data_IF_576048051267
#
_entry.id   IF_576048051267
#
_cell.length_a   1.000
_cell.length_b   1.000
_cell.length_c   1.000
_cell.angle_alpha   90.00
_cell.angle_beta   90.00
_cell.angle_gamma   90.00
#
_symmetry.space_group_name_H-M   'P 1'
#
loop_
_entity.id
_entity.type
_entity.pdbx_description
1 polymer ?
#
# COMPACT_ATOMS: atom_id res chain seq x y z
N UNK A 1 22.84 -8.55 -7.73
CA UNK A 1 21.39 -9.02 -7.31
C UNK A 1 21.83 -8.76 -5.72
N UNK A 2 20.26 -8.45 -5.20
CA UNK A 2 20.36 -8.68 -3.79
C UNK A 2 19.96 -9.74 -3.38
N UNK A 3 20.70 -9.93 -2.30
CA UNK A 3 20.75 -11.19 -1.43
C UNK A 3 19.61 -11.83 -0.84
N UNK A 4 18.82 -12.97 -1.20
CA UNK A 4 17.46 -13.32 -0.27
C UNK A 4 17.68 -13.59 1.03
N UNK A 5 18.80 -13.33 1.80
CA UNK A 5 18.44 -12.43 3.54
C UNK A 5 18.22 -11.02 3.94
N UNK A 6 19.13 -10.53 2.70
CA UNK A 6 18.71 -9.54 2.89
C UNK A 6 17.39 -8.50 2.37
N UNK A 7 16.81 -9.52 1.54
CA UNK A 7 15.39 -9.19 1.08
C UNK A 7 14.52 -9.67 2.21
N UNK A 8 14.58 -10.76 3.11
CA UNK A 8 13.80 -10.69 4.22
C UNK A 8 14.20 -9.85 5.13
N UNK A 9 15.34 -9.38 5.54
CA UNK A 9 15.64 -8.70 6.56
C UNK A 9 14.56 -7.14 6.25
N UNK A 10 14.65 -6.82 5.06
CA UNK A 10 13.98 -5.53 4.80
C UNK A 10 12.62 -6.08 4.25
N UNK A 11 11.22 -6.75 4.69
CA UNK A 11 10.48 -7.20 4.64
C UNK A 11 10.00 -6.99 6.26
N UNK A 12 10.97 -8.04 6.89
CA UNK A 12 11.05 -7.80 8.52
C UNK A 12 10.77 -6.53 8.90
N UNK A 13 11.51 -5.80 8.53
CA UNK A 13 11.59 -4.55 8.81
C UNK A 13 10.44 -3.41 8.57
N UNK A 14 10.02 -3.31 7.70
CA UNK A 14 9.04 -3.20 6.95
C UNK A 14 7.47 -3.47 8.13
N UNK A 15 7.28 -4.79 7.99
CA UNK A 15 6.30 -5.26 8.86
C UNK A 15 6.72 -5.65 10.69
N UNK A 16 7.61 -4.90 10.88
CA UNK A 16 7.80 -4.80 12.75
C UNK A 16 8.00 -2.98 12.68
N UNK A 17 8.22 -2.22 11.60
CA UNK A 17 8.43 -0.71 12.22
C UNK A 17 7.13 0.33 11.49
N UNK A 18 6.91 -0.06 10.00
CA UNK A 18 6.06 1.04 9.43
C UNK A 18 4.66 0.21 9.61
N UNK A 19 4.46 -0.59 8.91
CA UNK A 19 3.22 -1.46 9.12
C UNK A 19 2.60 -1.85 10.34
N UNK A 20 2.68 -1.23 11.01
CA UNK A 20 2.22 -1.29 12.96
C UNK A 20 1.50 -0.04 12.26
N UNK A 21 1.79 0.95 11.95
CA UNK A 21 1.19 2.55 11.86
C UNK A 21 0.21 2.58 10.84
N UNK A 22 0.84 1.85 9.78
CA UNK A 22 0.17 1.60 8.25
C UNK A 22 -0.10 0.40 7.62
N UNK A 23 -1.46 -0.29 7.93
CA UNK A 23 -1.70 -1.83 7.87
C UNK A 23 -1.86 -1.78 6.24
N UNK A 24 -1.36 -1.51 5.36
CA UNK A 24 -1.63 -1.33 4.38
C UNK A 24 -1.26 -2.78 3.09
N UNK A 25 -0.46 -3.61 3.48
CA UNK A 25 -0.32 -4.95 3.09
C UNK A 25 -0.69 -5.79 4.23
N UNK A 26 -1.35 -7.02 3.61
CA UNK A 26 -1.54 -8.09 4.29
C UNK A 26 -0.13 -8.74 4.28
N UNK A 27 0.61 -9.43 5.76
CA UNK A 27 1.70 -9.96 5.48
C UNK A 27 1.91 -11.47 5.05
N UNK A 28 0.90 -11.66 5.66
CA UNK A 28 1.44 -13.07 5.11
C UNK A 28 0.71 -13.53 3.43
N UNK A 29 -0.18 -12.66 3.03
CA UNK A 29 -0.47 -13.06 1.78
C UNK A 29 0.76 -12.30 1.17
N UNK A 30 1.49 -11.44 1.31
CA UNK A 30 3.12 -10.63 1.15
C UNK A 30 3.97 -11.63 0.73
N UNK A 31 4.01 -12.16 1.79
CA UNK A 31 5.41 -13.40 2.01
C UNK A 31 4.74 -14.93 1.05
N UNK A 32 4.10 -15.18 1.27
CA UNK A 32 3.53 -16.16 0.36
C UNK A 32 3.68 -15.75 -0.91
N UNK A 33 3.40 -14.59 -1.48
CA UNK A 33 3.81 -13.88 -3.07
C UNK A 33 5.02 -13.59 -3.07
N UNK A 34 6.25 -13.35 -2.02
CA UNK A 34 7.35 -13.98 -1.84
C UNK A 34 7.90 -14.79 -2.51
N UNK A 35 7.33 -15.73 -1.65
CA UNK A 35 8.46 -17.36 -1.94
C UNK A 35 7.33 -17.84 -2.78
N UNK A 36 6.36 -17.47 -3.62
CA UNK A 36 5.97 -17.72 -4.75
C UNK A 36 4.84 -19.12 -4.67
N UNK A 37 4.22 -19.50 -3.15
CA UNK A 37 3.83 -20.41 -2.51
C UNK A 37 2.09 -19.85 -3.06
N UNK A 38 2.17 -18.25 -3.71
CA UNK A 38 0.57 -17.39 -3.58
C UNK A 38 0.98 -16.95 -4.93
N UNK A 39 0.21 -17.11 -6.18
CA UNK A 39 -0.29 -16.12 -7.51
C UNK A 39 -0.23 -14.84 -6.83
N UNK A 40 1.04 -13.98 -7.63
CA UNK A 40 0.92 -12.77 -7.79
C UNK A 40 -0.04 -12.14 -8.45
N UNK A 41 -0.62 -11.05 -8.15
CA UNK A 41 -1.41 -10.04 -9.33
C UNK A 41 -0.74 -9.73 -10.22
N UNK A 42 -0.81 -8.97 -11.44
CA UNK A 42 -0.32 -7.80 -12.02
C UNK A 42 1.08 -7.89 -12.13
N UNK A 43 2.20 -8.76 -12.67
CA UNK A 43 3.25 -8.80 -13.08
C UNK A 43 3.88 -7.67 -12.52
N UNK A 44 3.84 -6.25 -13.16
CA UNK A 44 4.75 -4.96 -12.61
C UNK A 44 3.93 -4.37 -11.55
N UNK A 45 2.92 -4.17 -11.26
CA UNK A 45 1.96 -3.65 -9.93
C UNK A 45 2.52 -4.74 -8.90
N UNK A 46 2.86 -5.96 -9.26
CA UNK A 46 3.51 -6.24 -7.96
C UNK A 46 4.90 -5.98 -7.92
N UNK A 47 5.66 -6.34 -9.33
CA UNK A 47 6.61 -5.72 -8.78
C UNK A 47 7.42 -3.91 -8.20
N UNK A 48 6.25 -3.41 -9.02
CA UNK A 48 6.37 -1.83 -7.82
C UNK A 48 6.14 -2.01 -6.24
N UNK A 49 5.33 -2.67 -5.51
CA UNK A 49 5.10 -3.06 -4.44
C UNK A 49 5.76 -3.69 -4.11
N UNK A 50 6.41 -4.33 -4.25
CA UNK A 50 7.64 -5.37 -3.86
C UNK A 50 8.76 -4.12 -3.87
N UNK A 51 8.99 -3.80 -4.49
CA UNK A 51 10.25 -2.75 -4.21
C UNK A 51 10.08 -1.54 -3.72
N UNK A 52 9.16 -0.91 -3.29
CA UNK A 52 8.47 -0.06 -2.27
C UNK A 52 8.27 -0.47 -1.02
N UNK A 53 7.96 -1.61 -1.02
CA UNK A 53 7.62 -2.58 0.48
C UNK A 53 9.69 -2.46 1.07
N UNK A 54 10.40 -2.88 0.01
CA UNK A 54 12.17 -3.00 0.01
C UNK A 54 12.22 -1.44 0.45
N UNK A 55 11.86 -0.43 -0.43
CA UNK A 55 12.76 0.90 -0.05
C UNK A 55 12.21 1.43 0.89
N UNK A 56 10.89 1.39 1.58
CA UNK A 56 10.47 1.37 2.80
C UNK A 56 11.33 0.88 3.82
N UNK A 57 11.33 -0.88 4.13
CA UNK A 57 11.84 -1.15 5.25
C UNK A 57 13.51 -0.94 5.10
N UNK A 58 14.68 -0.32 4.01
CA UNK A 58 15.51 -0.14 4.01
C UNK A 58 15.64 1.25 5.16
N UNK A 59 14.75 2.00 4.72
CA UNK A 59 14.33 3.69 5.30
C UNK A 59 13.91 3.27 6.61
N UNK A 60 13.28 2.27 7.43
CA UNK A 60 12.98 1.98 8.36
C UNK A 60 14.28 1.41 9.37
N UNK A 61 15.51 1.06 8.52
CA UNK A 61 16.57 0.17 9.42
C UNK A 61 17.62 1.67 9.66
N UNK A 62 16.77 2.67 9.16
CA UNK A 62 18.31 3.87 9.36
C UNK A 62 20.02 3.12 8.86
N UNK A 63 19.95 2.47 7.60
CA UNK A 63 21.29 2.25 7.35
C UNK A 63 22.01 3.40 6.62
N UNK A 64 23.16 3.44 7.38
CA UNK A 64 24.08 4.43 6.89
C UNK A 64 24.70 4.97 5.70
N UNK A 65 24.43 3.48 4.79
CA UNK A 65 23.95 3.89 3.26
C UNK A 65 22.76 4.08 2.76
N UNK A 66 22.57 5.38 2.58
CA UNK A 66 21.35 6.41 1.73
C UNK A 66 21.77 6.04 0.46
N UNK A 67 22.45 5.29 -0.28
CA UNK A 67 22.76 4.36 -2.05
C UNK A 67 21.70 3.57 -2.21
N UNK A 68 21.53 2.54 -1.27
CA UNK A 68 21.01 1.38 -1.43
C UNK A 68 19.54 1.67 -1.10
N UNK A 69 18.85 2.51 -0.26
CA UNK A 69 17.41 2.35 0.01
C UNK A 69 17.21 3.58 -1.64
N UNK A 70 17.84 4.36 -2.21
CA UNK A 70 17.87 5.19 -2.97
C UNK A 70 17.37 4.57 -4.29
N UNK A 71 18.33 3.51 -4.27
CA UNK A 71 18.58 2.50 -5.18
C UNK A 71 16.98 1.63 -5.75
N UNK A 72 16.10 1.26 -4.58
CA UNK A 72 15.40 0.47 -4.28
C UNK A 72 14.15 1.33 -4.32
N UNK A 73 14.19 2.85 -3.84
CA UNK A 73 13.29 3.74 -4.71
C UNK A 73 13.19 4.19 -6.06
N UNK A 74 14.05 4.34 -6.34
CA UNK A 74 13.93 4.51 -7.97
C UNK A 74 13.70 3.52 -8.44
N UNK A 75 14.08 2.17 -8.51
CA UNK A 75 13.54 1.14 -8.79
C UNK A 75 12.06 0.74 -8.97
N UNK A 76 11.61 1.07 -7.69
CA UNK A 76 10.15 1.18 -7.29
C UNK A 76 9.35 2.39 -8.39
N UNK A 77 10.38 3.53 -8.71
CA UNK A 77 9.27 4.61 -9.25
C UNK A 77 9.49 4.09 -10.84
N UNK A 78 10.25 3.80 -11.09
CA UNK A 78 10.91 3.87 -12.45
C UNK A 78 9.65 2.55 -12.94
N UNK A 79 9.66 1.45 -12.09
CA UNK A 79 8.62 0.21 -12.78
C UNK A 79 7.19 0.64 -12.64
N UNK A 80 7.19 1.80 -12.20
CA UNK A 80 5.87 2.52 -11.98
C UNK A 80 5.51 3.74 -12.92
N UNK A 81 6.45 3.89 -13.77
CA UNK A 81 6.54 4.70 -15.21
C UNK A 81 6.05 4.16 -16.49
N UNK A 82 5.91 2.94 -15.96
CA UNK A 82 5.42 2.22 -17.44
C UNK A 82 3.94 2.93 -17.91
N UNK A 83 3.65 3.20 -18.96
CA UNK A 83 2.28 3.24 -19.77
C UNK A 83 0.98 2.00 -19.55
N UNK A 84 1.41 1.32 -19.24
CA UNK A 84 0.51 0.36 -18.79
C UNK A 84 -0.27 0.96 -16.96
N UNK A 85 0.40 1.69 -16.20
CA UNK A 85 0.28 1.92 -15.16
C UNK A 85 -1.23 2.80 -15.18
N UNK A 86 -1.20 3.61 -16.01
CA UNK A 86 -2.76 4.70 -16.95
C UNK A 86 -3.72 4.00 -16.73
N UNK A 87 -3.18 2.51 -17.59
CA UNK A 87 -4.39 1.64 -18.26
C UNK A 87 -5.23 0.70 -17.08
N UNK A 88 -4.33 0.38 -16.45
CA UNK A 88 -4.74 -0.70 -14.94
C UNK A 88 -4.41 -0.30 -13.86
N UNK A 89 -5.59 -0.10 -13.51
CA UNK A 89 -6.04 0.22 -11.55
C UNK A 89 -6.32 -1.50 -11.09
N UNK A 90 -4.90 -1.66 -10.15
CA UNK A 90 -5.71 -2.32 -8.77
C UNK A 90 -4.99 -2.05 -7.93
N UNK A 91 -5.36 -3.12 -6.54
CA UNK A 91 -5.17 -2.82 -5.33
C UNK A 91 -3.73 -2.33 -4.82
N UNK A 92 -2.63 -3.65 -5.26
CA UNK A 92 -1.66 -3.81 -5.34
C UNK A 92 -0.16 -2.44 -5.79
N UNK A 93 -1.12 -1.88 -7.04
CA UNK A 93 -0.63 -0.34 -7.40
C UNK A 93 -1.15 0.57 -6.47
N UNK A 94 -2.04 0.66 -5.91
CA UNK A 94 -2.73 1.79 -4.85
C UNK A 94 -1.88 2.08 -3.93
N UNK A 95 -1.65 0.31 -3.35
CA UNK A 95 -0.55 0.25 -1.94
C UNK A 95 0.80 0.80 -2.75
N UNK A 96 1.25 0.48 -3.59
CA UNK A 96 2.64 1.00 -3.82
C UNK A 96 2.30 2.49 -3.83
N UNK A 97 1.74 2.87 -4.58
CA UNK A 97 1.97 4.22 -4.62
C UNK A 97 2.05 5.06 -3.44
N UNK A 98 1.12 4.29 -2.57
CA UNK A 98 0.87 5.16 -1.14
C UNK A 98 2.37 5.03 -0.52
N UNK A 99 3.00 4.03 -0.80
CA UNK A 99 4.24 3.66 -0.04
C UNK A 99 5.23 4.54 -0.32
N UNK A 100 5.11 4.67 -1.98
CA UNK A 100 6.17 5.75 -3.06
C UNK A 100 5.62 7.00 -2.17
N UNK A 101 4.33 7.28 -2.13
CA UNK A 101 4.12 8.95 -1.42
C UNK A 101 5.36 9.45 -0.45
N UNK A 102 5.03 8.21 0.74
CA UNK A 102 5.62 8.26 1.97
C UNK A 102 7.19 8.56 1.84
N UNK A 103 7.76 7.71 1.10
CA UNK A 103 8.92 7.83 1.08
C UNK A 103 9.61 8.58 0.29
N UNK A 104 8.68 9.21 -0.43
CA UNK A 104 9.29 10.43 -1.51
C UNK A 104 9.32 11.43 -0.61
N UNK A 105 8.27 12.08 0.07
CA UNK A 105 8.31 12.79 1.12
C UNK A 105 9.47 12.79 2.32
N UNK A 106 9.33 11.90 2.89
CA UNK A 106 10.75 11.07 3.63
C UNK A 106 12.13 11.25 2.85
N UNK A 107 12.13 11.76 1.64
CA UNK A 107 13.67 12.13 0.75
C UNK A 107 13.48 13.26 0.49
N UNK A 108 13.17 14.26 0.63
CA UNK A 108 12.57 15.49 0.49
C UNK A 108 11.98 15.79 -0.83
N UNK A 109 11.25 14.62 -1.43
CA UNK A 109 10.98 15.03 -2.65
C UNK A 109 9.49 15.82 -2.62
N UNK A 110 8.95 16.63 -2.23
CA UNK A 110 7.53 16.53 -2.14
C UNK A 110 6.26 16.41 -2.87
N UNK A 111 6.93 16.91 -3.96
CA UNK A 111 6.06 16.71 -5.48
C UNK A 111 6.39 15.86 -6.10
N UNK A 112 6.60 14.65 -6.22
CA UNK A 112 7.07 13.59 -6.41
C UNK A 112 5.80 12.47 -5.76
N UNK A 113 5.98 12.86 -4.33
CA UNK A 113 4.83 12.00 -3.18
C UNK A 113 3.84 12.77 -3.54
N UNK A 114 3.45 13.93 -3.85
CA UNK A 114 2.16 14.36 -4.27
C UNK A 114 1.31 13.87 -5.49
N UNK A 115 2.49 13.73 -6.70
CA UNK A 115 2.05 13.27 -7.76
C UNK A 115 1.46 12.12 -7.22
N UNK A 116 2.46 10.85 -6.59
CA UNK A 116 1.62 9.80 -6.49
C UNK A 116 0.91 9.27 -5.61
N UNK A 117 0.22 10.66 -4.98
CA UNK A 117 -1.30 10.65 -3.96
C UNK A 117 -1.77 10.62 -5.21
N UNK A 118 -1.49 11.79 -5.96
CA UNK A 118 -2.85 12.15 -6.81
C UNK A 118 -3.11 10.93 -7.94
N UNK A 119 -2.14 9.79 -8.23
CA UNK A 119 -2.68 8.99 -8.90
C UNK A 119 -3.46 8.18 -8.01
N UNK A 120 -2.29 7.53 -7.07
CA UNK A 120 -3.63 6.67 -6.13
C UNK A 120 -5.07 7.02 -5.84
N UNK A 121 -4.92 8.07 -5.46
CA UNK A 121 -6.68 8.63 -5.87
C UNK A 121 -7.08 8.45 -6.67
N UNK A 122 -6.76 8.70 -7.93
CA UNK A 122 -7.58 8.24 -9.01
C UNK A 122 -7.87 6.73 -9.37
N UNK A 123 -6.85 6.31 -8.78
CA UNK A 123 -6.92 4.37 -9.37
C UNK A 123 -8.11 3.95 -8.12
N UNK A 124 -7.77 4.34 -6.75
CA UNK A 124 -8.46 4.16 -5.80
C UNK A 124 -10.20 4.37 -6.02
N UNK A 125 -10.57 5.72 -6.70
CA UNK A 125 -11.38 6.02 -6.96
C UNK A 125 -12.47 4.91 -8.19
N UNK A 126 -11.54 4.95 -8.87
CA UNK A 126 -12.07 3.89 -10.00
C UNK A 126 -11.79 2.40 -9.75
N UNK A 127 -11.61 2.09 -8.82
CA UNK A 127 -11.81 0.54 -7.98
C UNK A 127 -13.14 0.99 -7.03
N UNK A 128 -13.27 1.98 -6.50
CA UNK A 128 -14.52 2.48 -5.92
C UNK A 128 -14.39 1.77 -4.43
N UNK A 129 -13.03 2.30 -4.00
CA UNK A 129 -12.67 2.15 -2.28
C UNK A 129 -13.61 2.93 -1.66
N UNK A 130 -14.11 3.79 -1.99
CA UNK A 130 -14.68 4.67 -1.25
C UNK A 130 -15.78 4.46 -1.36
N UNK A 131 -16.37 3.16 -1.25
CA UNK A 131 -17.77 2.83 -1.32
C UNK A 131 -17.63 1.30 -0.53
N UNK A 132 -18.90 0.94 0.32
CA UNK A 132 -18.61 -0.15 1.03
C UNK A 132 -18.88 -1.23 0.22
N UNK A 133 -19.36 -1.52 -1.23
CA UNK A 133 -20.27 -2.64 -1.66
C UNK A 133 -20.78 -3.44 -1.21
N UNK A 134 -21.40 -3.46 -0.36
CA UNK A 134 -22.43 -4.37 0.58
C UNK A 134 -22.87 -5.06 -0.43
N UNK A 135 -23.52 -5.24 -1.73
CA UNK A 135 -23.99 -5.83 -2.87
C UNK A 135 -22.67 -7.05 -3.64
N UNK A 136 -21.10 -6.40 -3.16
CA UNK A 136 -20.70 -7.42 -4.12
C UNK A 136 -20.33 -8.44 -3.14
N UNK A 137 -20.30 -9.84 -3.91
CA UNK A 137 -19.52 -10.88 -3.34
C UNK A 137 -17.74 -10.96 -3.50
N UNK A 138 -17.55 -10.18 -2.43
CA UNK A 138 -16.18 -10.16 -1.76
C UNK A 138 -16.10 -10.63 -0.64
N UNK A 139 -14.99 -11.27 -0.45
CA UNK A 139 -15.00 -12.13 1.10
C UNK A 139 -14.85 -10.67 2.07
N UNK A 140 -14.75 -10.97 3.26
CA UNK A 140 -14.74 -9.85 4.62
C UNK A 140 -12.90 -9.70 4.40
N UNK A 141 -12.48 -10.51 3.84
CA UNK A 141 -10.75 -9.83 3.93
C UNK A 141 -10.86 -9.12 3.05
N UNK A 142 -11.09 -9.57 2.23
CA UNK A 142 -11.07 -8.34 0.35
C UNK A 142 -11.57 -6.84 0.75
N UNK A 143 -12.40 -6.77 1.20
CA UNK A 143 -13.08 -5.66 1.98
C UNK A 143 -12.65 -5.18 3.21
N UNK A 144 -12.34 -5.85 4.52
CA UNK A 144 -11.15 -5.39 5.16
C UNK A 144 -9.99 -4.54 4.71
N UNK A 145 -9.39 -5.23 3.49
CA UNK A 145 -8.59 -4.75 3.15
C UNK A 145 -8.44 -3.62 1.92
N UNK A 146 -9.33 -3.66 1.53
CA UNK A 146 -10.08 -2.14 0.96
C UNK A 146 -10.27 -1.02 1.51
N UNK A 147 -10.81 -0.97 2.59
CA UNK A 147 -11.13 -0.13 3.75
C UNK A 147 -9.66 0.29 4.30
N UNK A 148 -8.29 -0.94 4.75
CA UNK A 148 -7.47 -0.23 5.39
C UNK A 148 -6.65 0.46 3.97
N UNK A 149 -6.50 0.14 2.61
CA UNK A 149 -6.07 1.14 1.60
C UNK A 149 -6.44 2.27 1.50
N UNK A 150 -8.24 2.63 1.49
CA UNK A 150 -8.82 4.03 1.97
C UNK A 150 -8.34 4.75 2.49
N UNK A 151 -8.56 4.09 3.72
CA UNK A 151 -8.44 4.95 5.25
C UNK A 151 -6.57 4.97 5.19
N UNK A 152 -5.71 4.88 4.44
CA UNK A 152 -4.82 4.93 4.43
C UNK A 152 -4.48 6.16 3.48
N UNK A 153 -4.73 6.08 2.84
CA UNK A 153 -4.90 7.23 1.61
C UNK A 153 -5.23 8.61 2.29
N UNK A 154 -6.67 8.24 2.70
CA UNK A 154 -7.10 9.59 3.10
C UNK A 154 -6.15 10.00 4.55
N UNK A 155 -5.43 9.48 5.48
CA UNK A 155 -4.44 9.91 6.31
C UNK A 155 -3.15 10.56 5.64
N UNK A 156 -2.65 9.56 4.50
CA UNK A 156 -1.88 10.52 3.75
C UNK A 156 -1.38 11.61 3.11
N UNK A 157 -2.97 11.72 2.49
CA UNK A 157 -3.55 13.02 1.59
C UNK A 157 -3.42 14.04 2.82
N UNK A 158 -4.74 13.79 3.84
CA UNK A 158 -4.47 14.54 4.71
C UNK A 158 -3.42 15.51 5.83
N UNK A 159 -2.34 14.14 5.74
CA UNK A 159 -0.83 14.77 6.35
C UNK A 159 -0.29 16.04 5.16
N UNK A 160 -0.05 15.24 4.05
CA UNK A 160 0.69 16.00 3.12
C UNK A 160 0.47 17.10 3.06
N UNK A 161 -1.21 17.09 2.88
CA UNK A 161 -2.24 18.39 2.56
C UNK A 161 -1.52 19.68 3.91
N UNK A 162 -2.15 18.57 4.77
CA UNK A 162 -1.31 20.25 6.08
C UNK A 162 -0.43 20.25 6.03
N UNK A 163 1.01 19.31 6.04
CA UNK A 163 2.52 19.68 5.56
C UNK A 163 2.96 20.75 4.93
N UNK A 164 2.34 20.20 3.51
CA UNK A 164 2.84 21.46 2.37
C UNK A 164 1.73 22.55 1.63
N UNK A 165 0.42 22.87 2.88
CA UNK A 165 -0.24 23.58 2.38
C UNK A 165 -0.80 23.54 1.35
N UNK A 166 -1.04 22.56 1.06
CA UNK A 166 -1.83 21.88 -0.64
C UNK A 166 -3.36 21.66 -0.17
N UNK A 167 -4.30 21.56 -1.45
CA UNK A 167 -5.49 21.17 -1.04
C UNK A 167 -5.80 20.09 -1.19
N UNK A 168 -6.78 19.16 0.00
CA UNK A 168 -6.94 17.75 0.08
C UNK A 168 -7.59 17.25 -1.69
N UNK A 169 -6.97 16.14 -1.71
CA UNK A 169 -7.80 15.21 -3.13
C UNK A 169 -8.68 14.53 -2.63
N UNK A 170 -8.72 13.87 -1.59
CA UNK A 170 -9.63 13.22 -1.01
C UNK A 170 -11.20 13.90 -1.39
N UNK A 171 -12.17 13.26 -1.72
CA UNK A 171 -13.36 14.03 -0.98
C UNK A 171 -13.80 14.04 0.63
N UNK A 172 -14.82 14.93 1.35
CA UNK A 172 -16.19 15.16 2.03
C UNK A 172 -16.51 13.76 2.42
N UNK A 173 -16.92 13.39 3.45
CA UNK A 173 -18.10 12.08 3.75
C UNK A 173 -19.13 11.86 2.69
N UNK A 174 -19.43 13.30 2.84
CA UNK A 174 -20.67 13.29 1.58
C UNK A 174 -21.08 12.49 0.65
N UNK A 175 -19.83 12.31 -0.18
CA UNK A 175 -19.37 11.36 -1.09
C UNK A 175 -19.16 9.38 -1.07
N UNK A 176 -18.50 9.62 0.47
CA UNK A 176 -18.21 8.25 0.45
C UNK A 176 -19.11 7.81 1.37
N UNK A 177 -19.50 6.06 1.42
CA UNK A 177 -20.19 5.06 2.77
C UNK A 177 -19.19 4.05 3.21
N UNK A 178 -17.86 4.19 2.96
CA UNK A 178 -17.14 3.34 3.43
C UNK A 178 -16.58 3.23 5.01
N UNK A 179 -17.39 1.88 5.53
CA UNK A 179 -16.94 2.10 6.81
C UNK A 179 -15.24 1.70 6.93
N UNK A 180 -15.30 2.06 9.11
CA UNK A 180 -13.94 2.30 9.34
C UNK A 180 -13.14 0.90 9.15
N UNK A 181 -12.12 0.90 9.29
CA UNK A 181 -11.61 -0.11 9.52
C UNK A 181 -11.30 -0.76 10.85
N UNK A 182 -11.80 -2.16 10.58
CA UNK A 182 -11.97 -3.35 11.72
C UNK A 182 -10.87 -3.56 12.91
N UNK A 183 -10.97 -3.48 13.73
CA UNK A 183 -9.69 -3.32 15.23
C UNK A 183 -9.48 -4.91 15.19
N UNK A 184 -9.12 -5.59 13.84
CA UNK A 184 -8.59 -6.99 14.02
C UNK A 184 -7.77 -7.43 12.96
N UNK A 185 -6.55 -8.04 14.31
CA UNK A 185 -5.59 -8.45 13.91
C UNK A 185 -5.31 -9.34 12.48
N UNK A 186 -4.22 -9.36 11.56
CA UNK A 186 -4.39 -9.70 10.53
C UNK A 186 -4.40 -11.54 10.67
N UNK A 187 -3.48 -12.03 11.60
CA UNK A 187 -3.79 -13.56 12.38
C UNK A 187 -5.77 -14.01 12.46
N UNK A 188 -6.40 -12.61 13.14
CA UNK A 188 -7.90 -13.34 12.91
C UNK A 188 -8.30 -12.67 11.77
N UNK A 189 -7.86 -12.15 10.77
CA UNK A 189 -8.94 -11.40 9.94
C UNK A 189 -9.07 -13.08 9.00
N UNK A 190 -7.75 -13.75 9.02
CA UNK A 190 -8.32 -15.38 8.34
C UNK A 190 -9.56 -16.16 8.94
N UNK A 191 -9.58 -16.32 10.09
CA UNK A 191 -10.84 -16.78 10.53
C UNK A 191 -12.17 -16.15 10.60
N UNK A 192 -12.15 -15.50 9.97
CA UNK A 192 -13.61 -14.59 9.81
C UNK A 192 -14.42 -15.35 9.09
N UNK A 193 -14.12 -16.13 7.96
CA UNK A 193 -14.90 -17.31 7.04
C UNK A 193 -15.35 -18.20 7.76
N UNK A 194 -14.43 -18.86 8.72
CA UNK A 194 -14.67 -20.04 9.64
C UNK A 194 -15.53 -19.96 10.63
N UNK A 195 -16.09 -18.74 11.15
CA UNK A 195 -16.31 -18.50 12.00
C UNK A 195 -18.17 -18.17 12.01
N UNK A 196 -18.54 -17.31 10.55
CA UNK A 196 -19.27 -17.15 9.85
C UNK A 196 -20.60 -18.47 9.35
N UNK A 197 -19.60 -19.63 9.38
CA UNK A 197 -20.56 -21.01 9.17
C UNK A 197 -20.69 -22.28 10.31
N UNK A 198 -20.70 -21.44 11.29
CA UNK A 198 -21.33 -22.23 12.58
C UNK A 198 -22.20 -21.32 13.27
N UNK A 199 -23.46 -21.64 12.54
CA UNK A 199 -25.06 -21.08 12.66
C UNK A 199 -26.13 -21.47 12.15
#
# INVERSE_FOLDING_TARGET
MISHHVIGTLIQAYFTIFHVTYPLIHEETFKAQCHGTRSRPYQRSWDTLFYAVLGVGAWCLDNEDNAFDERLYRRALFLGEDESIFETANLSLVQALLLLSNLSQKRNKPNTGWNCLGLAKRMASSLGLHRELSEWNISPFQREMRRRVWWSLYMFDSSASTTFGRATLLPGREVMDVSYVSNVSDEVGYLLPRLCNIG
#
